data_IF_825339642219
#
_entry.id   IF_825339642219
#
_cell.length_a   1.000
_cell.length_b   1.000
_cell.length_c   1.000
_cell.angle_alpha   90.00
_cell.angle_beta   90.00
_cell.angle_gamma   90.00
#
_symmetry.space_group_name_H-M   'P 1'
#
loop_
_entity.id
_entity.type
_entity.pdbx_description
1 polymer ?
#
# COMPACT_ATOMS: atom_id res chain seq x y z
N UNK A 1 -14.53 0.64 -52.42
CA UNK A 1 -14.86 1.66 -51.20
C UNK A 1 -15.64 1.03 -49.75
N UNK A 2 -16.20 0.06 -49.96
CA UNK A 2 -17.23 -0.99 -48.60
C UNK A 2 -16.11 -1.85 -48.22
N UNK A 3 -15.13 -2.33 -48.78
CA UNK A 3 -13.85 -3.23 -48.46
C UNK A 3 -12.67 -2.36 -47.53
N UNK A 4 -12.76 -1.18 -47.92
CA UNK A 4 -11.49 -0.24 -47.07
C UNK A 4 -12.07 0.16 -46.12
N UNK A 5 -13.74 0.73 -45.99
CA UNK A 5 -14.24 0.88 -44.71
C UNK A 5 -14.42 -0.19 -44.19
N UNK A 6 -13.75 -0.96 -44.62
CA UNK A 6 -14.36 -2.35 -43.28
C UNK A 6 -13.19 -2.41 -42.70
N UNK A 7 -11.73 -2.43 -43.69
CA UNK A 7 -10.28 -3.04 -42.90
C UNK A 7 -10.22 -1.15 -42.31
N UNK A 8 -10.67 -0.23 -42.26
CA UNK A 8 -9.94 0.82 -41.49
C UNK A 8 -10.91 0.46 -40.06
N UNK A 9 -12.44 0.02 -40.13
CA UNK A 9 -12.91 -0.48 -38.54
C UNK A 9 -12.22 -1.56 -37.97
N UNK A 10 -12.13 -2.54 -38.82
CA UNK A 10 -10.82 -3.51 -37.97
C UNK A 10 -9.74 -3.06 -37.19
N UNK A 11 -9.13 -2.15 -37.69
CA UNK A 11 -7.66 -1.18 -37.13
C UNK A 11 -8.66 -0.62 -36.38
N UNK A 12 -9.39 0.21 -36.04
CA UNK A 12 -10.17 1.13 -35.04
C UNK A 12 -10.50 0.10 -33.95
N UNK A 13 -10.83 -1.36 -34.11
CA UNK A 13 -11.34 -1.94 -33.05
C UNK A 13 -9.97 -2.68 -32.39
N UNK A 14 -9.24 -3.13 -33.20
CA UNK A 14 -7.92 -3.58 -32.67
C UNK A 14 -6.45 -2.28 -31.65
N UNK A 15 -7.28 -1.45 -31.86
CA UNK A 15 -6.41 -0.13 -31.01
C UNK A 15 -7.56 -0.29 -29.63
N UNK A 16 -8.24 -1.08 -29.26
CA UNK A 16 -8.50 -1.15 -28.05
C UNK A 16 -8.45 -2.24 -27.23
N UNK A 17 -7.10 -2.66 -27.37
CA UNK A 17 -6.40 -3.26 -26.18
C UNK A 17 -6.63 -2.89 -25.05
N UNK A 18 -7.50 -2.78 -24.22
CA UNK A 18 -7.83 -2.05 -22.86
C UNK A 18 -6.59 -3.13 -21.82
N UNK A 19 -6.10 -1.93 -20.70
CA UNK A 19 -5.07 -2.80 -19.93
C UNK A 19 -5.78 -4.23 -19.75
N UNK A 20 -4.53 -5.10 -19.89
CA UNK A 20 -5.30 -6.48 -19.71
C UNK A 20 -4.65 -7.23 -17.81
N UNK A 21 -5.91 -6.90 -17.24
CA UNK A 21 -5.32 -7.66 -16.30
C UNK A 21 -4.41 -8.70 -15.32
N UNK A 22 -3.04 -8.09 -14.86
CA UNK A 22 -2.56 -8.89 -14.42
C UNK A 22 -2.59 -10.35 -14.11
N UNK A 23 -2.00 -11.53 -14.60
CA UNK A 23 -2.81 -12.69 -13.73
C UNK A 23 -2.57 -12.72 -11.89
N UNK A 24 -1.59 -12.36 -11.33
CA UNK A 24 -0.82 -12.29 -10.25
C UNK A 24 -2.26 -11.28 -9.20
N UNK A 25 -2.63 -10.42 -10.11
CA UNK A 25 -3.34 -8.92 -9.11
C UNK A 25 -4.14 -9.48 -8.04
N UNK A 26 -4.97 -10.61 -8.12
CA UNK A 26 -5.92 -11.07 -7.50
C UNK A 26 -5.44 -11.65 -6.62
N UNK A 27 -4.39 -12.10 -6.38
CA UNK A 27 -3.50 -13.08 -5.51
C UNK A 27 -2.89 -12.63 -4.50
N UNK A 28 -2.05 -10.96 -5.48
CA UNK A 28 -1.28 -10.10 -4.94
C UNK A 28 -2.04 -9.26 -4.03
N UNK A 29 -3.53 -8.59 -4.01
CA UNK A 29 -4.49 -8.29 -3.31
C UNK A 29 -4.77 -8.94 -2.13
N UNK A 30 -4.51 -10.53 -1.85
CA UNK A 30 -4.99 -10.84 -0.64
C UNK A 30 -3.56 -11.30 0.48
N UNK A 31 -2.53 -11.12 -0.60
CA UNK A 31 -1.45 -11.07 0.27
C UNK A 31 -1.05 -9.66 1.13
N UNK A 32 -1.79 -8.33 -0.17
CA UNK A 32 -1.57 -7.19 0.53
C UNK A 32 -2.59 -6.92 1.43
N UNK A 33 -3.82 -7.47 1.74
CA UNK A 33 -4.83 -7.68 2.47
C UNK A 33 -4.50 -8.53 4.22
N UNK A 34 -3.62 -9.39 3.74
CA UNK A 34 -3.03 -9.88 5.14
C UNK A 34 -2.07 -9.57 5.80
N UNK A 35 -1.01 -8.91 4.51
CA UNK A 35 -0.15 -7.90 5.41
C UNK A 35 -0.55 -7.27 6.60
N UNK A 36 -1.78 -6.10 6.14
CA UNK A 36 -2.42 -5.36 7.12
C UNK A 36 -3.35 -5.91 8.09
N UNK A 37 -3.57 -6.83 8.02
CA UNK A 37 -4.52 -7.55 9.08
C UNK A 37 -3.27 -8.11 10.03
N UNK A 38 -2.49 -8.69 9.50
CA UNK A 38 -1.10 -9.16 10.90
C UNK A 38 -0.49 -7.94 11.42
N UNK A 39 -0.64 -6.79 10.44
CA UNK A 39 -0.30 -5.40 11.35
C UNK A 39 -1.38 -5.22 12.76
N UNK A 40 -2.67 -5.29 12.20
CA UNK A 40 -3.57 -4.50 13.11
C UNK A 40 -3.43 -5.95 14.55
N UNK A 41 -3.21 -7.10 13.91
CA UNK A 41 -3.08 -8.14 15.04
C UNK A 41 -1.80 -8.08 15.81
N UNK A 42 -0.95 -7.33 15.49
CA UNK A 42 -0.07 -7.00 15.98
C UNK A 42 1.36 -8.41 15.94
N UNK A 43 0.88 -9.14 14.35
CA UNK A 43 2.02 -10.28 14.19
C UNK A 43 3.06 -10.26 13.75
N UNK A 44 3.96 -9.20 14.23
CA UNK A 44 5.48 -8.49 13.58
C UNK A 44 6.09 -9.83 13.00
N UNK A 45 6.28 -11.12 13.58
CA UNK A 45 7.18 -12.19 12.79
C UNK A 45 6.51 -12.47 11.68
N UNK A 46 5.21 -12.82 11.46
CA UNK A 46 4.48 -12.97 10.48
C UNK A 46 4.78 -11.87 9.21
N UNK A 47 4.74 -10.39 9.64
CA UNK A 47 4.46 -9.13 8.57
C UNK A 47 6.10 -9.45 7.93
N UNK A 48 7.10 -10.15 9.17
CA UNK A 48 8.90 -9.98 8.65
C UNK A 48 9.18 -10.84 7.53
N UNK A 49 8.02 -11.81 7.95
CA UNK A 49 7.73 -13.34 6.82
C UNK A 49 7.66 -13.15 5.00
N UNK A 50 6.52 -11.87 5.05
CA UNK A 50 5.88 -11.73 3.97
C UNK A 50 6.92 -10.22 3.21
N UNK A 51 7.90 -10.17 3.83
CA UNK A 51 9.07 -8.93 2.94
C UNK A 51 9.76 -9.63 2.72
N UNK A 52 10.47 -9.42 1.22
CA UNK A 52 11.35 -9.76 0.68
C UNK A 52 12.99 -9.14 1.17
N UNK A 53 14.10 -9.62 1.44
CA UNK A 53 15.01 -9.47 2.14
C UNK A 53 15.55 -8.19 1.43
N UNK A 54 15.35 -8.15 -0.16
CA UNK A 54 16.26 -7.08 -0.70
C UNK A 54 14.69 -5.63 -1.23
N UNK A 55 13.91 -6.12 0.03
CA UNK A 55 12.69 -4.80 0.15
C UNK A 55 13.43 -3.02 -0.11
N UNK A 56 13.06 -2.56 -1.59
CA UNK A 56 12.76 -1.03 -1.45
C UNK A 56 11.62 -0.45 -0.97
N UNK A 57 11.06 0.33 0.14
CA UNK A 57 9.83 1.23 0.54
C UNK A 57 9.73 2.61 0.55
N UNK A 58 9.33 3.15 -0.23
CA UNK A 58 9.01 4.75 0.40
C UNK A 58 8.31 5.18 1.79
N UNK A 59 9.59 5.73 2.46
CA UNK A 59 9.04 6.24 3.44
C UNK A 59 7.82 7.73 3.36
N UNK A 60 6.95 7.70 3.92
CA UNK A 60 5.89 8.75 4.26
C UNK A 60 6.78 10.11 4.77
N UNK A 61 8.06 9.85 5.36
CA UNK A 61 8.91 10.50 6.52
C UNK A 61 9.26 11.96 5.40
N UNK A 62 8.95 13.20 5.77
CA UNK A 62 10.07 14.32 4.82
C UNK A 62 11.09 13.68 4.54
N UNK A 63 11.55 13.72 3.37
CA UNK A 63 13.09 14.21 3.23
C UNK A 63 14.10 12.69 3.40
N UNK A 64 13.02 11.32 3.58
CA UNK A 64 13.94 9.72 4.22
C UNK A 64 13.86 9.04 2.67
N UNK A 65 13.09 9.45 1.90
CA UNK A 65 12.83 8.33 0.64
C UNK A 65 12.87 7.13 0.82
N UNK A 66 14.09 6.58 -0.29
CA UNK A 66 13.52 4.91 0.72
C UNK A 66 14.35 4.10 0.92
N UNK A 67 13.71 3.17 2.32
CA UNK A 67 14.23 2.59 2.90
C UNK A 67 14.25 1.44 3.12
N UNK A 68 14.98 0.41 3.86
CA UNK A 68 15.24 -0.93 3.61
C UNK A 68 14.58 -1.94 4.30
N UNK A 69 14.08 -3.23 4.22
CA UNK A 69 13.79 -4.09 4.87
C UNK A 69 13.65 -4.01 6.40
N UNK A 70 14.86 -3.84 6.99
CA UNK A 70 15.39 -3.66 8.43
C UNK A 70 14.61 -2.29 9.05
N UNK A 71 14.72 -1.40 8.48
CA UNK A 71 14.30 0.20 8.82
C UNK A 71 12.12 0.19 8.39
N UNK A 72 12.10 -0.73 7.79
CA UNK A 72 10.49 -0.75 7.44
C UNK A 72 10.19 -1.40 8.50
N UNK A 73 10.58 -2.63 8.91
CA UNK A 73 10.27 -3.57 9.98
C UNK A 73 10.26 -2.62 11.56
N UNK A 74 11.45 -2.12 11.64
CA UNK A 74 11.06 -0.72 12.67
C UNK A 74 10.40 0.22 13.18
N UNK A 75 9.60 0.72 11.51
CA UNK A 75 8.34 1.47 12.34
C UNK A 75 7.13 0.54 11.70
N UNK A 76 6.87 -0.55 11.28
CA UNK A 76 6.16 -1.70 11.98
C UNK A 76 6.04 -1.73 13.67
N UNK A 77 6.82 -1.95 14.09
CA UNK A 77 7.20 -2.09 15.54
C UNK A 77 7.04 -1.43 16.37
N UNK A 78 7.26 -0.13 15.48
CA UNK A 78 7.54 1.36 16.53
C UNK A 78 5.67 1.67 16.61
N UNK A 79 4.89 1.30 15.30
CA UNK A 79 3.49 1.79 15.45
C UNK A 79 2.90 0.68 16.30
N UNK A 80 3.02 -0.81 15.99
CA UNK A 80 2.39 -1.70 17.32
C UNK A 80 3.04 -1.75 18.88
N UNK A 81 4.08 -0.47 18.86
CA UNK A 81 4.32 -0.55 20.17
C UNK A 81 3.40 0.98 20.92
N UNK A 82 3.14 1.38 19.92
CA UNK A 82 2.55 3.62 20.38
C UNK A 82 1.26 3.12 20.11
N UNK A 83 0.82 2.54 19.30
CA UNK A 83 -0.66 2.28 19.59
C UNK A 83 -1.08 1.11 19.22
N UNK A 84 -2.62 1.34 20.08
CA UNK A 84 -3.14 -0.46 20.26
C UNK A 84 -4.10 0.00 19.24
N UNK A 85 -5.26 -1.01 18.94
CA UNK A 85 -6.41 -1.26 18.12
C UNK A 85 -6.04 -0.84 16.49
N UNK A 86 -4.95 -1.36 16.03
CA UNK A 86 -4.51 -0.77 15.26
C UNK A 86 -5.69 -1.17 13.85
N UNK A 87 -6.43 -0.72 13.05
CA UNK A 87 -6.89 -1.25 11.71
C UNK A 87 -6.83 -0.70 10.57
N UNK A 88 -6.88 -1.34 8.93
CA UNK A 88 -6.94 -0.29 7.54
C UNK A 88 -8.29 -1.29 7.22
N UNK A 89 -8.85 0.11 6.47
CA UNK A 89 -9.94 -0.43 6.35
C UNK A 89 -9.92 0.35 4.60
N UNK A 90 -9.72 -0.52 3.76
CA UNK A 90 -9.45 -0.38 2.11
C UNK A 90 -10.74 0.46 1.72
N UNK A 91 -10.78 1.23 0.74
CA UNK A 91 -11.46 1.95 0.11
C UNK A 91 -11.59 1.40 -0.88
N UNK A 92 -10.48 1.10 -2.12
CA UNK A 92 -10.68 0.16 -2.96
C UNK A 92 -9.23 -0.20 -3.57
N UNK A 93 -8.99 -1.20 -4.05
CA UNK A 93 -7.77 -2.05 -4.34
C UNK A 93 -7.86 -1.71 -6.28
N UNK A 94 -6.50 -1.37 -6.58
CA UNK A 94 -6.12 -0.80 -7.76
C UNK A 94 -4.87 -1.71 -8.73
N UNK A 95 -5.00 -1.89 -9.78
CA UNK A 95 -3.32 -2.70 -10.22
C UNK A 95 -2.57 -1.33 -10.05
N UNK A 96 -1.38 -2.01 -10.18
CA UNK A 96 0.18 -0.93 -10.50
C UNK A 96 0.23 -1.11 -11.95
N UNK A 97 1.21 -0.90 -12.16
CA UNK A 97 1.70 -0.17 -13.64
C UNK A 97 2.90 -0.48 -13.47
N UNK A 98 3.49 -0.93 -14.67
CA UNK A 98 4.93 -0.90 -15.49
C UNK A 98 5.34 0.69 -15.60
N UNK A 99 6.38 1.19 -15.06
CA UNK A 99 6.82 2.54 -15.43
C UNK A 99 6.60 2.71 -16.93
N UNK A 100 7.50 1.95 -17.39
CA UNK A 100 8.03 2.04 -18.78
C UNK A 100 7.15 1.47 -19.76
N UNK A 101 6.21 0.35 -19.83
CA UNK A 101 5.57 -0.25 -20.83
C UNK A 101 4.08 0.59 -20.22
N UNK A 102 3.69 0.93 -19.30
CA UNK A 102 2.55 1.35 -18.56
C UNK A 102 1.38 0.30 -18.43
N UNK A 103 1.82 -0.50 -18.56
CA UNK A 103 0.99 -2.18 -18.50
C UNK A 103 0.82 -2.50 -16.98
N UNK A 104 -0.45 -2.96 -16.91
CA UNK A 104 -0.35 -3.84 -15.74
C UNK A 104 0.56 -4.83 -15.03
N UNK A 105 1.21 -4.59 -14.12
CA UNK A 105 2.44 -5.23 -14.07
C UNK A 105 2.68 -5.81 -12.61
N UNK A 106 1.16 -6.11 -11.92
CA UNK A 106 0.52 -7.27 -11.13
C UNK A 106 1.20 -6.95 -9.46
N UNK A 107 1.75 -5.92 -9.44
CA UNK A 107 1.61 -4.79 -8.32
C UNK A 107 -0.01 -4.14 -7.69
N UNK A 108 -0.17 -3.85 -6.76
CA UNK A 108 -0.98 -3.38 -6.30
C UNK A 108 -0.86 -2.10 -5.80
N UNK A 109 -2.25 -0.75 -5.49
CA UNK A 109 -2.13 0.02 -5.27
C UNK A 109 -3.67 0.22 -4.30
N UNK A 110 -3.64 0.65 -3.37
CA UNK A 110 -4.72 0.50 -2.01
C UNK A 110 -4.82 2.18 -1.46
N UNK A 111 -6.16 2.53 -1.40
CA UNK A 111 -6.59 3.64 -0.68
C UNK A 111 -7.15 3.27 0.36
N UNK A 112 -6.92 3.77 1.18
CA UNK A 112 -8.07 3.37 2.82
C UNK A 112 -7.31 4.41 4.43
N UNK A 113 -8.35 3.79 4.91
CA UNK A 113 -7.85 4.63 5.82
C UNK A 113 -7.43 3.66 8.09
N UNK A 114 -6.37 3.84 8.33
CA UNK A 114 -5.53 3.57 9.16
C UNK A 114 -6.25 4.17 10.50
N UNK A 115 -6.61 3.50 11.26
CA UNK A 115 -7.12 4.00 13.11
C UNK A 115 -6.48 3.26 14.18
N UNK A 116 -6.48 3.70 15.17
CA UNK A 116 -6.13 3.15 16.52
C UNK A 116 -6.26 3.80 17.36
N UNK A 117 -5.42 3.72 18.21
CA UNK A 117 -5.66 4.38 19.54
C UNK A 117 -3.94 4.59 20.76
N UNK A 118 -3.51 5.67 20.61
CA UNK A 118 -2.30 5.98 21.08
C UNK A 118 -2.13 5.18 22.70
N UNK A 119 -1.42 4.77 22.78
CA UNK A 119 -1.32 3.80 24.06
C UNK A 119 -1.16 4.95 25.40
N UNK A 120 -0.44 5.80 25.21
CA UNK A 120 0.14 6.85 26.19
C UNK A 120 -1.14 7.95 26.62
N UNK A 121 -2.08 8.89 25.59
CA UNK A 121 -2.82 9.45 25.16
C UNK A 121 -3.79 8.98 25.24
N UNK A 122 -4.82 7.71 24.69
CA UNK A 122 -5.61 7.72 24.65
C UNK A 122 -6.35 8.35 23.14
N UNK A 123 -5.36 9.07 22.69
CA UNK A 123 -6.32 9.84 21.27
C UNK A 123 -6.32 8.71 20.69
N UNK A 124 -7.90 8.84 19.86
CA UNK A 124 -7.78 7.75 18.73
C UNK A 124 -7.94 8.39 17.44
N UNK A 125 -7.50 8.08 16.41
CA UNK A 125 -6.69 8.53 14.93
C UNK A 125 -7.47 7.79 14.02
N UNK A 126 -7.64 8.36 13.04
CA UNK A 126 -8.35 8.65 11.19
C UNK A 126 -7.28 8.75 10.33
N UNK A 127 -6.73 8.43 9.70
CA UNK A 127 -5.47 8.43 8.81
C UNK A 127 -5.57 8.42 7.62
N UNK A 128 -6.02 8.60 6.87
CA UNK A 128 -6.38 8.40 5.14
C UNK A 128 -4.74 8.32 4.56
N UNK A 129 -4.70 7.09 3.62
CA UNK A 129 -3.52 7.10 3.31
C UNK A 129 -3.83 6.32 1.98
N UNK A 130 -2.41 6.23 0.68
CA UNK A 130 -2.22 5.78 -0.05
C UNK A 130 -1.09 4.86 0.16
N UNK A 131 -1.01 3.39 -0.25
CA UNK A 131 -0.23 2.55 -0.52
C UNK A 131 0.29 1.78 -1.38
N UNK A 132 1.22 1.19 -1.89
CA UNK A 132 1.78 0.60 -2.89
C UNK A 132 2.60 -0.17 -2.53
N UNK A 133 2.50 -1.82 -3.34
CA UNK A 133 2.89 -2.82 -2.86
C UNK A 133 3.46 -3.77 -4.34
N UNK A 134 4.94 -3.95 -4.39
CA UNK A 134 5.37 -5.25 -5.83
C UNK A 134 5.68 -6.12 -5.36
N UNK A 135 5.91 -7.40 -5.84
CA UNK A 135 5.91 -8.84 -5.06
C UNK A 135 6.81 -9.66 -6.22
N UNK A 136 7.38 -10.76 -5.39
CA UNK A 136 8.64 -11.49 -5.83
C UNK A 136 8.90 -12.85 -5.00
N UNK A 137 8.65 -13.50 -5.61
CA UNK A 137 8.34 -14.71 -5.21
C UNK A 137 7.53 -15.17 -3.77
N UNK A 138 6.52 -14.51 -4.31
CA UNK A 138 4.96 -14.07 -3.22
C UNK A 138 5.45 -13.55 -2.09
N UNK A 139 6.93 -12.30 -1.65
CA UNK A 139 6.97 -11.49 -0.82
C UNK A 139 6.40 -10.35 -1.40
N UNK A 140 6.46 -9.33 -0.43
CA UNK A 140 6.53 -8.33 -0.88
C UNK A 140 8.14 -7.48 -0.96
N UNK A 141 8.63 -6.76 -2.37
CA UNK A 141 10.09 -6.93 -2.38
C UNK A 141 10.00 -5.04 -2.77
N UNK A 142 8.86 -4.35 -2.79
CA UNK A 142 8.60 -2.87 -2.95
C UNK A 142 7.67 -2.48 -2.72
N UNK A 143 7.36 -1.19 -2.37
CA UNK A 143 6.44 -0.26 -1.80
C UNK A 143 6.33 0.93 -1.32
N UNK A 144 5.14 1.70 -0.81
CA UNK A 144 5.53 2.24 -0.15
C UNK A 144 4.14 3.13 0.59
N UNK A 145 4.54 4.67 1.42
CA UNK A 145 3.38 4.73 2.36
C UNK A 145 3.37 6.09 2.03
N UNK A 146 2.07 6.89 1.53
CA UNK A 146 1.66 8.28 1.23
C UNK A 146 0.35 8.85 2.50
N UNK A 147 0.99 9.71 3.17
CA UNK A 147 0.23 9.95 4.11
C UNK A 147 0.60 11.38 5.05
N UNK A 148 -0.04 12.18 5.98
CA UNK A 148 0.47 13.29 6.26
C UNK A 148 1.09 12.66 7.75
N UNK A 149 2.44 12.33 7.92
CA UNK A 149 2.86 11.86 8.76
C UNK A 149 2.83 12.70 10.09
N UNK A 150 3.24 13.99 9.76
CA UNK A 150 3.27 15.13 10.61
C UNK A 150 1.68 15.41 11.59
N UNK A 151 1.19 15.32 10.67
CA UNK A 151 -0.31 15.75 10.96
C UNK A 151 -0.84 14.57 11.64
N UNK A 152 -0.56 13.37 11.42
CA UNK A 152 -0.72 12.16 12.65
C UNK A 152 -0.17 12.04 13.73
N UNK A 153 1.00 12.19 13.71
CA UNK A 153 1.87 12.34 15.22
C UNK A 153 1.10 13.19 15.94
N UNK A 154 1.46 14.83 16.23
CA UNK A 154 0.55 16.20 16.35
C UNK A 154 -0.65 15.64 17.23
N UNK A 155 -1.63 15.39 16.02
CA UNK A 155 -2.98 15.04 16.93
C UNK A 155 -2.89 13.52 17.91
N UNK A 156 -1.97 12.92 16.98
CA UNK A 156 -2.47 11.32 18.42
C UNK A 156 -1.78 11.50 19.38
N UNK A 157 -0.39 12.03 19.30
CA UNK A 157 0.12 12.14 20.66
C UNK A 157 -0.08 13.53 21.33
N UNK A 158 -1.45 14.14 21.06
CA UNK A 158 -1.25 15.43 21.92
C UNK A 158 -1.66 14.74 22.78
N UNK A 159 -1.47 15.98 24.31
CA UNK A 159 -1.79 16.32 25.45
C UNK A 159 -3.66 16.05 25.60
N UNK A 160 -3.87 15.40 26.81
CA UNK A 160 -5.43 15.74 27.09
C UNK A 160 -5.13 17.41 27.12
N UNK A 161 -6.00 18.10 26.92
CA UNK A 161 -6.49 19.20 27.60
C UNK A 161 -6.85 19.91 29.42
N UNK A 162 -6.00 20.11 29.51
CA UNK A 162 -6.13 20.37 31.22
C UNK A 162 -6.85 21.95 31.56
N UNK A 163 -8.48 21.79 31.61
CA UNK A 163 -9.28 22.52 31.78
C UNK A 163 -8.48 23.75 33.08
#
# INVERSE_FOLDING_TARGET
MKNFVLMMLVITLASCTGNVQHPDFENNVKLGQKFFQLHGEENFDAMADMLHDDLQWTSPKYGEGLITKETQLGYIKMYQDLYDNINFEANYWLPGVDTLSLQNDGSIRVYGSWTGVHTETGNEFNLGSYHTMAFEDGKIVGGGDWFDLTGFVQESTKPAMTE
#
